data_IF_461370248909
#
_entry.id   IF_461370248909
#
_cell.length_a   1.000
_cell.length_b   1.000
_cell.length_c   1.000
_cell.angle_alpha   90.00
_cell.angle_beta   90.00
_cell.angle_gamma   90.00
#
_symmetry.space_group_name_H-M   'P 1'
#
loop_
_entity.id
_entity.type
_entity.pdbx_description
1 polymer ?
#
# COMPACT_ATOMS: atom_id res chain seq x y z
N UNK A 1 32.06 22.82 -9.63
CA UNK A 1 30.44 22.33 -9.64
C UNK A 1 30.30 20.81 -9.94
N UNK A 2 30.23 20.19 -9.07
CA UNK A 2 29.54 18.35 -9.88
C UNK A 2 28.19 18.73 -10.23
N UNK A 3 27.72 18.50 -11.29
CA UNK A 3 26.48 18.46 -12.09
C UNK A 3 26.32 17.00 -11.22
N UNK A 4 25.10 17.06 -10.60
CA UNK A 4 24.91 16.19 -10.45
C UNK A 4 23.44 15.79 -11.32
N UNK A 5 23.67 14.40 -12.04
CA UNK A 5 23.47 13.53 -13.17
C UNK A 5 21.43 13.40 -12.24
N UNK A 6 20.72 14.14 -12.56
CA UNK A 6 19.35 13.62 -12.04
C UNK A 6 19.28 12.35 -12.44
N UNK A 7 19.40 11.23 -11.37
CA UNK A 7 19.16 9.68 -11.24
C UNK A 7 17.63 9.33 -11.49
N UNK A 8 16.66 10.18 -11.08
CA UNK A 8 15.12 10.22 -10.98
C UNK A 8 14.19 9.74 -12.38
N UNK A 9 14.92 10.75 -13.32
CA UNK A 9 14.38 9.70 -14.80
C UNK A 9 14.19 8.29 -14.82
N UNK A 10 15.47 7.43 -14.41
CA UNK A 10 15.62 6.04 -14.57
C UNK A 10 14.54 5.32 -13.33
N UNK A 11 14.44 6.15 -12.85
CA UNK A 11 13.69 5.43 -11.32
C UNK A 11 12.37 5.94 -11.35
N UNK A 12 11.68 6.71 -11.77
CA UNK A 12 10.56 6.83 -12.64
C UNK A 12 9.98 5.93 -13.45
N UNK A 13 10.95 5.75 -14.68
CA UNK A 13 10.98 4.72 -15.65
C UNK A 13 10.70 3.09 -14.83
N UNK A 14 11.66 2.65 -13.79
CA UNK A 14 11.55 1.39 -13.06
C UNK A 14 10.28 1.27 -12.68
N UNK A 15 9.85 2.58 -11.75
CA UNK A 15 8.72 2.40 -11.28
C UNK A 15 7.36 2.36 -12.14
N UNK A 16 7.76 3.12 -13.29
CA UNK A 16 6.71 2.83 -14.22
C UNK A 16 6.34 1.40 -14.87
N UNK A 17 7.46 0.87 -14.69
CA UNK A 17 7.43 -0.69 -15.41
C UNK A 17 6.93 -1.92 -14.63
N UNK A 18 8.03 -1.76 -13.28
CA UNK A 18 7.13 -2.08 -12.10
C UNK A 18 5.69 -2.70 -11.97
N UNK A 19 4.91 -1.25 -11.59
CA UNK A 19 3.64 -1.19 -12.03
C UNK A 19 2.60 -1.06 -13.06
N UNK A 20 3.48 -1.80 -14.20
CA UNK A 20 3.06 -2.27 -15.41
C UNK A 20 2.31 -0.95 -16.84
N UNK A 21 2.83 0.64 -16.03
CA UNK A 21 2.37 1.73 -16.57
C UNK A 21 3.01 1.30 -18.41
N UNK A 22 2.07 1.93 -19.10
CA UNK A 22 2.73 2.44 -20.15
C UNK A 22 3.38 3.74 -20.72
N UNK A 23 4.10 3.78 -21.21
CA UNK A 23 4.43 5.57 -21.69
C UNK A 23 3.49 6.48 -21.96
N UNK A 24 2.58 5.69 -22.65
CA UNK A 24 1.51 6.81 -22.99
C UNK A 24 0.12 7.31 -22.24
N UNK A 25 0.12 6.19 -21.64
CA UNK A 25 -1.04 6.52 -20.46
C UNK A 25 -0.08 7.39 -19.01
N UNK A 26 1.11 7.43 -18.43
CA UNK A 26 1.67 7.96 -17.90
C UNK A 26 1.84 9.58 -18.32
N UNK A 27 2.06 9.69 -19.91
CA UNK A 27 2.07 10.82 -20.69
C UNK A 27 0.71 11.71 -20.40
N UNK A 28 -0.54 10.66 -20.62
CA UNK A 28 -1.70 11.10 -20.31
C UNK A 28 -2.24 11.82 -19.10
N UNK A 29 -1.67 11.25 -18.24
CA UNK A 29 -1.86 11.60 -16.68
C UNK A 29 -1.43 12.82 -16.32
N UNK A 30 -0.22 13.06 -17.03
CA UNK A 30 0.74 14.04 -16.68
C UNK A 30 0.20 15.65 -18.21
N UNK A 31 -0.68 15.45 -19.18
CA UNK A 31 -1.29 16.30 -19.20
C UNK A 31 -0.40 16.48 -20.64
N UNK A 32 0.39 15.62 -21.07
CA UNK A 32 1.79 16.47 -21.86
C UNK A 32 2.05 14.88 -23.12
N UNK A 33 2.69 15.16 -24.37
CA UNK A 33 2.50 14.34 -25.30
C UNK A 33 3.57 12.82 -25.27
N UNK A 34 3.03 11.95 -25.50
CA UNK A 34 3.87 11.02 -25.48
C UNK A 34 5.20 10.77 -25.72
N UNK A 35 6.00 12.13 -26.92
CA UNK A 35 7.29 11.93 -27.48
C UNK A 35 7.84 12.49 -26.01
N UNK A 36 7.02 14.00 -25.11
CA UNK A 36 7.77 14.57 -24.03
C UNK A 36 8.05 13.62 -23.00
N UNK A 37 7.31 12.84 -22.74
CA UNK A 37 7.75 11.77 -21.41
C UNK A 37 8.48 10.88 -21.79
N UNK A 38 8.78 10.52 -23.37
CA UNK A 38 9.93 9.34 -23.76
C UNK A 38 11.09 10.49 -23.35
N UNK A 39 11.32 11.72 -23.99
CA UNK A 39 12.35 12.44 -23.93
C UNK A 39 12.85 12.90 -22.52
N UNK A 40 11.33 12.86 -21.41
CA UNK A 40 11.69 12.62 -20.09
C UNK A 40 12.42 11.49 -19.49
N UNK A 41 12.08 10.21 -19.85
CA UNK A 41 12.84 8.85 -19.06
C UNK A 41 13.94 8.55 -20.01
N UNK A 42 14.31 9.34 -21.26
CA UNK A 42 15.84 9.16 -21.50
C UNK A 42 16.71 10.34 -20.99
N UNK A 43 16.52 11.42 -20.18
CA UNK A 43 17.02 12.08 -19.63
C UNK A 43 17.38 13.73 -20.05
N UNK A 44 16.40 13.56 -21.45
CA UNK A 44 16.93 14.87 -22.41
C UNK A 44 15.50 15.85 -21.90
N UNK A 45 15.20 15.62 -20.98
CA UNK A 45 13.91 16.48 -20.58
C UNK A 45 13.70 16.35 -19.13
N UNK A 46 13.66 17.55 -18.28
CA UNK A 46 13.50 17.53 -16.76
C UNK A 46 12.26 17.66 -16.96
N UNK A 47 11.16 17.18 -15.66
CA UNK A 47 9.75 17.68 -15.07
C UNK A 47 9.81 18.80 -14.34
N UNK A 48 8.38 19.50 -15.58
CA UNK A 48 7.72 20.50 -14.72
C UNK A 48 7.62 20.13 -12.80
N UNK A 49 7.28 21.45 -12.43
CA UNK A 49 6.91 21.18 -10.43
C UNK A 49 5.55 20.37 -10.74
N UNK A 50 4.75 20.51 -11.37
CA UNK A 50 3.64 20.14 -12.06
C UNK A 50 3.66 18.53 -12.22
N UNK A 51 4.59 18.46 -12.83
CA UNK A 51 4.39 16.79 -13.45
C UNK A 51 4.58 15.96 -12.44
N UNK A 52 5.68 16.68 -11.66
CA UNK A 52 6.54 16.02 -10.52
C UNK A 52 5.31 15.80 -9.51
N UNK A 53 4.78 16.33 -8.94
CA UNK A 53 3.43 16.45 -8.08
C UNK A 53 2.19 15.56 -8.48
N UNK A 54 2.07 15.54 -9.68
CA UNK A 54 1.14 14.01 -10.42
C UNK A 54 1.83 13.43 -10.62
N UNK A 55 3.31 12.77 -10.54
CA UNK A 55 4.06 11.52 -10.62
C UNK A 55 3.74 11.41 -9.28
N UNK A 56 4.02 11.97 -8.29
CA UNK A 56 4.17 11.59 -6.34
C UNK A 56 3.08 11.05 -6.13
N UNK A 57 1.51 11.72 -6.91
CA UNK A 57 -0.29 11.39 -6.76
C UNK A 57 0.03 9.85 -7.65
N UNK A 58 0.55 10.13 -8.68
CA UNK A 58 0.04 8.56 -9.57
C UNK A 58 0.94 6.77 -8.93
N UNK A 59 2.23 7.44 -8.38
CA UNK A 59 3.18 6.71 -8.05
C UNK A 59 3.47 6.48 -6.40
N UNK A 60 2.12 7.41 -5.82
CA UNK A 60 2.25 7.49 -4.14
C UNK A 60 3.32 7.38 -3.65
N UNK A 61 4.42 8.38 -4.21
CA UNK A 61 5.74 9.07 -4.02
C UNK A 61 5.65 10.34 -3.49
N UNK A 62 6.94 10.52 -2.53
CA UNK A 62 6.80 12.00 -2.22
C UNK A 62 7.74 12.76 -3.30
N UNK A 63 7.62 14.33 -3.43
CA UNK A 63 8.48 15.17 -3.96
C UNK A 63 9.82 15.01 -4.25
N UNK A 64 10.26 14.32 -2.59
CA UNK A 64 11.74 14.10 -2.50
C UNK A 64 12.24 12.42 -2.79
N UNK A 65 11.52 11.77 -2.76
CA UNK A 65 11.46 10.39 -3.37
C UNK A 65 11.91 10.63 -4.91
N UNK A 66 11.23 11.37 -5.76
CA UNK A 66 11.08 11.71 -6.89
C UNK A 66 12.38 12.71 -7.01
N UNK A 67 13.14 13.69 -6.52
CA UNK A 67 14.13 14.10 -6.39
C UNK A 67 15.35 13.49 -5.96
N UNK A 68 15.60 12.33 -5.50
CA UNK A 68 16.78 11.51 -4.95
C UNK A 68 16.88 10.11 -5.97
N UNK A 69 15.58 9.93 -6.60
CA UNK A 69 15.80 8.69 -7.43
C UNK A 69 15.45 7.74 -6.77
N UNK A 70 14.98 7.57 -5.71
CA UNK A 70 15.01 6.53 -4.41
C UNK A 70 13.86 6.82 -3.57
N UNK A 71 12.76 5.73 -3.64
CA UNK A 71 11.69 5.45 -2.85
C UNK A 71 12.22 5.20 -1.32
N UNK A 72 11.91 6.18 -0.45
CA UNK A 72 12.51 6.33 0.78
C UNK A 72 11.32 5.05 1.62
N UNK A 73 10.94 3.94 1.27
CA UNK A 73 10.27 3.18 1.53
C UNK A 73 11.56 2.34 1.94
N UNK A 74 11.39 1.45 3.27
CA UNK A 74 11.87 0.37 3.55
C UNK A 74 11.81 -1.25 2.69
N UNK A 75 13.27 -1.43 2.07
CA UNK A 75 13.11 -2.83 1.54
C UNK A 75 12.64 -4.20 2.00
N UNK A 76 11.80 -4.85 1.78
CA UNK A 76 11.24 -6.08 2.49
C UNK A 76 11.84 -6.57 2.00
N UNK A 77 12.19 -8.14 3.37
CA UNK A 77 13.00 -9.35 3.26
C UNK A 77 12.15 -10.16 3.82
N UNK A 78 11.66 -10.92 3.58
CA UNK A 78 10.82 -12.57 4.28
C UNK A 78 11.90 -13.07 4.93
N UNK A 79 12.06 -12.88 6.00
CA UNK A 79 13.08 -14.11 6.58
C UNK A 79 12.64 -15.57 6.67
N UNK A 80 12.97 -16.23 5.78
CA UNK A 80 12.90 -18.01 5.22
C UNK A 80 13.72 -18.23 6.74
N UNK A 81 12.87 -18.72 7.67
CA UNK A 81 13.54 -19.48 8.78
C UNK A 81 14.80 -20.19 8.97
N UNK A 82 16.00 -19.56 9.75
CA UNK A 82 16.66 -19.94 10.28
C UNK A 82 18.27 -19.38 10.56
N UNK A 83 17.98 -19.32 12.08
CA UNK A 83 19.23 -18.55 12.89
C UNK A 83 19.98 -17.64 12.24
N UNK A 84 19.75 -16.14 13.15
CA UNK A 84 19.85 -14.92 14.00
C UNK A 84 21.60 -14.82 13.70
N UNK A 85 22.37 -14.36 13.03
CA UNK A 85 23.55 -14.24 12.97
C UNK A 85 23.23 -12.13 13.03
N UNK A 86 23.73 -11.76 14.43
CA UNK A 86 23.98 -10.09 14.55
C UNK A 86 24.83 -9.69 14.11
N UNK A 87 25.20 -8.61 12.90
CA UNK A 87 26.08 -8.53 12.05
C UNK A 87 25.52 -6.96 12.96
N UNK A 88 27.18 -6.54 13.35
CA UNK A 88 27.14 -5.11 14.27
C UNK A 88 27.59 -4.53 13.21
N UNK A 89 27.26 -2.97 13.28
CA UNK A 89 28.14 -1.55 13.30
C UNK A 89 27.13 -1.59 11.28
N UNK A 90 26.42 0.02 11.17
CA UNK A 90 27.37 1.17 10.52
C UNK A 90 25.70 2.11 10.43
N UNK A 91 26.34 3.23 11.00
CA UNK A 91 25.61 4.59 10.57
C UNK A 91 24.46 4.68 11.26
N UNK A 92 24.38 6.07 11.64
CA UNK A 92 22.48 6.61 12.06
C UNK A 92 22.49 7.87 10.59
N UNK A 93 21.62 7.13 9.69
CA UNK A 93 20.41 8.02 8.87
C UNK A 93 19.86 6.78 7.49
N UNK A 94 20.20 5.49 7.71
CA UNK A 94 19.07 5.10 7.13
C UNK A 94 18.23 3.91 7.98
N UNK A 95 17.23 4.27 6.70
CA UNK A 95 15.95 3.60 7.40
C UNK A 95 15.94 1.76 7.20
N UNK A 96 16.04 1.20 8.30
CA UNK A 96 16.67 -0.16 8.92
C UNK A 96 15.67 -1.10 7.89
N UNK A 97 16.40 -2.04 7.73
CA UNK A 97 15.56 -3.28 6.81
C UNK A 97 14.20 -3.77 7.73
N UNK A 98 13.21 -3.96 7.09
CA UNK A 98 12.01 -4.22 7.61
C UNK A 98 12.19 -5.96 7.74
N UNK A 99 12.11 -6.56 8.84
CA UNK A 99 12.46 -7.60 8.98
C UNK A 99 11.31 -8.23 9.86
N UNK A 100 10.16 -8.95 8.72
CA UNK A 100 8.61 -9.38 9.12
C UNK A 100 8.85 -11.04 9.18
N UNK A 101 8.42 -11.53 10.55
CA UNK A 101 8.31 -12.68 10.56
C UNK A 101 7.40 -13.18 9.33
N UNK A 102 7.63 -14.89 9.30
CA UNK A 102 7.26 -15.16 8.20
C UNK A 102 5.72 -15.91 8.26
N UNK A 103 5.49 -16.07 9.98
CA UNK A 103 3.56 -15.78 10.25
C UNK A 103 3.22 -14.83 9.81
N UNK A 104 3.78 -13.92 9.96
CA UNK A 104 3.01 -12.51 9.46
C UNK A 104 2.78 -12.42 8.10
N UNK A 105 3.44 -12.94 7.44
CA UNK A 105 3.14 -13.02 6.07
C UNK A 105 2.47 -13.90 5.59
N UNK A 106 2.40 -14.80 5.82
CA UNK A 106 1.31 -15.90 5.84
C UNK A 106 -0.21 -15.35 6.25
N UNK A 107 -0.18 -15.31 7.09
CA UNK A 107 -1.69 -14.42 8.05
C UNK A 107 -2.19 -13.03 7.13
N UNK A 108 -1.13 -12.80 6.80
CA UNK A 108 -1.20 -11.17 5.33
C UNK A 108 -2.16 -11.71 3.99
N UNK A 109 -1.14 -12.99 3.58
CA UNK A 109 -1.95 -13.89 2.19
C UNK A 109 -3.27 -14.03 2.45
N UNK A 110 -3.35 -15.04 3.72
CA UNK A 110 -4.59 -15.26 3.97
C UNK A 110 -5.82 -14.59 4.07
N UNK A 111 -5.60 -13.26 4.94
CA UNK A 111 -6.43 -12.45 5.15
C UNK A 111 -6.74 -11.44 3.69
N UNK A 112 -5.71 -11.12 3.01
CA UNK A 112 -5.68 -10.63 1.60
C UNK A 112 -6.89 -11.66 0.79
N UNK A 113 -6.17 -12.77 0.65
CA UNK A 113 -7.20 -13.32 -0.54
C UNK A 113 -8.41 -13.64 0.24
N UNK A 114 -8.95 -13.80 1.67
CA UNK A 114 -9.85 -13.72 1.94
C UNK A 114 -11.00 -12.61 1.71
N UNK A 115 -10.61 -11.51 1.72
CA UNK A 115 -11.04 -10.00 1.13
C UNK A 115 -11.15 -9.96 -0.10
N UNK A 116 -10.28 -10.33 -0.86
CA UNK A 116 -10.30 -9.96 -2.29
C UNK A 116 -11.19 -11.60 -2.79
N UNK A 117 -11.40 -12.65 -2.40
CA UNK A 117 -12.74 -13.25 -2.24
C UNK A 117 -13.91 -13.12 -1.94
N UNK A 118 -14.42 -11.73 -1.08
CA UNK A 118 -15.45 -11.31 -1.22
C UNK A 118 -15.98 -10.45 -2.11
N UNK A 119 -14.86 -9.80 -2.23
CA UNK A 119 -15.08 -8.28 -2.52
C UNK A 119 -14.12 -7.99 -3.82
N UNK A 120 -13.23 -8.38 -4.12
CA UNK A 120 -12.63 -8.39 -5.62
C UNK A 120 -13.17 -8.03 -7.03
N UNK A 121 -14.12 -8.56 -7.17
CA UNK A 121 -15.56 -8.73 -8.03
C UNK A 121 -16.26 -7.32 -8.02
N UNK A 122 -15.82 -6.40 -6.78
CA UNK A 122 -16.71 -5.36 -7.04
C UNK A 122 -16.34 -4.13 -7.85
N UNK A 123 -16.46 -3.39 -8.55
CA UNK A 123 -16.17 -2.19 -9.58
C UNK A 123 -15.41 -1.10 -9.19
N UNK A 124 -15.93 -0.64 -7.39
CA UNK A 124 -15.44 0.03 -7.13
C UNK A 124 -14.36 0.05 -6.19
N UNK A 125 -13.88 -1.53 -6.09
CA UNK A 125 -12.49 -2.25 -5.28
C UNK A 125 -11.19 -2.29 -6.27
N UNK A 126 -10.46 -1.68 -6.38
CA UNK A 126 -9.50 -1.46 -6.56
C UNK A 126 -8.40 -1.14 -6.05
N UNK A 127 -7.13 -1.24 -5.88
CA UNK A 127 -5.82 -1.27 -5.34
C UNK A 127 -5.87 -0.19 -4.14
N UNK A 128 -6.46 1.49 -4.20
CA UNK A 128 -6.72 2.20 -3.69
C UNK A 128 -7.21 2.06 -2.40
N UNK A 129 -8.90 1.53 -2.74
CA UNK A 129 -9.82 0.93 -1.72
C UNK A 129 -8.88 -0.18 -1.04
N UNK A 130 -8.51 -1.24 -1.57
CA UNK A 130 -8.19 -2.27 -0.75
C UNK A 130 -7.10 -2.31 -0.02
N UNK A 131 -5.70 -1.06 0.37
CA UNK A 131 -5.14 -0.23 0.87
C UNK A 131 -5.46 -0.07 2.08
N UNK A 132 -7.12 0.49 2.09
CA UNK A 132 -7.20 1.39 2.97
C UNK A 132 -8.59 0.27 4.18
N UNK A 133 -8.98 -0.75 3.06
CA UNK A 133 -10.07 -1.71 3.86
C UNK A 133 -8.70 -2.74 4.70
N UNK A 134 -7.64 -2.96 3.86
CA UNK A 134 -6.51 -4.22 5.20
C UNK A 134 -6.41 -2.75 6.30
N UNK A 135 -5.90 -2.22 6.02
CA UNK A 135 -5.60 -0.93 6.92
C UNK A 135 -6.81 -0.97 8.30
N UNK A 136 -7.80 -0.67 8.10
CA UNK A 136 -9.15 -0.61 8.83
C UNK A 136 -9.20 -2.01 9.42
N UNK A 137 -9.43 -2.77 8.66
CA UNK A 137 -9.42 -4.68 9.26
C UNK A 137 -8.17 -4.54 10.37
N UNK A 138 -6.80 -4.18 10.25
CA UNK A 138 -5.97 -4.59 11.20
C UNK A 138 -6.10 -3.71 12.46
N UNK A 139 -6.45 -2.10 12.42
CA UNK A 139 -6.42 -1.18 12.88
C UNK A 139 -7.22 -1.65 13.97
N UNK A 140 -8.57 -1.50 13.51
CA UNK A 140 -10.06 -1.81 14.14
C UNK A 140 -10.10 -2.79 15.02
N UNK A 141 -9.47 -4.18 14.09
CA UNK A 141 -9.09 -5.25 15.14
C UNK A 141 -8.43 -4.93 16.57
N UNK A 142 -7.57 -3.96 16.30
CA UNK A 142 -6.28 -3.56 17.31
C UNK A 142 -7.14 -2.89 18.17
N UNK A 143 -7.90 -1.64 18.46
CA UNK A 143 -8.64 -1.19 19.27
C UNK A 143 -9.66 -1.62 19.88
N UNK A 144 -10.42 -2.83 18.95
CA UNK A 144 -11.08 -3.61 19.93
C UNK A 144 -10.86 -4.82 21.02
N UNK A 145 -9.55 -5.33 20.24
CA UNK A 145 -8.89 -6.42 21.21
C UNK A 145 -7.58 -6.56 21.86
N UNK A 146 -6.87 -5.43 21.17
CA UNK A 146 -5.46 -4.83 21.64
C UNK A 146 -4.81 -5.95 20.92
N UNK A 147 -4.89 -6.33 20.42
CA UNK A 147 -4.47 -7.64 19.28
C UNK A 147 -3.79 -7.58 18.06
N UNK A 148 -3.19 -7.35 17.12
CA UNK A 148 -3.09 -7.79 15.70
C UNK A 148 -3.77 -8.69 14.99
N UNK A 149 -4.28 -8.18 14.30
CA UNK A 149 -4.91 -9.25 12.87
C UNK A 149 -4.30 -9.35 12.08
N UNK A 150 -3.29 -8.70 11.45
CA UNK A 150 -2.52 -9.16 10.29
C UNK A 150 -0.87 -8.88 11.25
N UNK A 151 -1.27 -7.51 12.08
CA UNK A 151 0.08 -7.07 12.06
C UNK A 151 0.87 -6.67 11.24
N UNK A 152 0.86 -5.74 9.85
CA UNK A 152 1.54 -5.16 8.70
C UNK A 152 1.71 -3.90 9.39
N UNK A 153 3.13 -3.42 8.57
CA UNK A 153 3.67 -2.32 9.02
C UNK A 153 3.01 -1.27 7.96
N UNK A 154 2.51 -0.30 7.79
CA UNK A 154 1.75 0.51 7.43
C UNK A 154 2.09 2.01 7.21
N UNK A 155 2.65 2.51 6.21
CA UNK A 155 3.35 3.88 5.85
C UNK A 155 2.29 4.87 5.70
N UNK A 156 2.48 6.48 6.02
CA UNK A 156 1.56 7.26 5.87
C UNK A 156 1.70 7.74 3.63
N UNK A 157 1.18 7.95 3.40
CA UNK A 157 1.35 8.37 2.05
C UNK A 157 0.31 9.18 1.95
N UNK A 158 0.22 10.42 0.80
CA UNK A 158 -0.62 11.07 0.19
C UNK A 158 -1.82 10.95 0.10
N UNK A 159 -2.56 9.23 -0.20
CA UNK A 159 -3.59 9.17 -0.66
C UNK A 159 -4.21 8.19 0.68
N UNK A 160 -3.69 7.94 1.55
CA UNK A 160 -3.55 7.36 2.89
C UNK A 160 -2.87 6.54 3.38
N UNK A 161 -3.21 5.55 4.52
CA UNK A 161 -1.93 4.57 4.51
C UNK A 161 -1.73 3.40 3.64
N UNK A 162 -0.93 3.05 3.18
CA UNK A 162 -0.32 1.70 2.48
C UNK A 162 0.66 0.54 3.60
N UNK A 163 0.07 -0.56 3.09
CA UNK A 163 0.45 -1.51 3.83
C UNK A 163 2.05 -2.17 2.95
N UNK A 164 3.35 -1.72 3.95
CA UNK A 164 4.31 -1.72 3.31
C UNK A 164 4.74 -3.17 2.09
N UNK A 165 4.23 -4.38 2.98
CA UNK A 165 4.97 -5.64 1.76
C UNK A 165 3.33 -5.55 0.85
N UNK A 166 3.15 -5.52 1.02
CA UNK A 166 1.72 -5.76 -0.10
C UNK A 166 2.07 -6.47 -1.62
N UNK A 167 2.89 -5.63 -1.90
CA UNK A 167 3.47 -5.60 -3.36
C UNK A 167 4.21 -6.91 -3.53
N UNK A 168 5.10 -7.07 -2.52
CA UNK A 168 5.78 -8.53 -2.60
C UNK A 168 5.22 -9.70 -1.94
N UNK A 169 3.60 -9.62 -1.47
CA UNK A 169 2.07 -10.87 -0.74
C UNK A 169 1.73 -10.94 -2.43
N UNK A 170 1.58 -9.87 -3.33
CA UNK A 170 0.79 -9.82 -4.65
C UNK A 170 1.51 -11.07 -5.29
N UNK A 171 3.14 -10.83 -5.65
CA UNK A 171 3.64 -11.34 -6.53
C UNK A 171 4.17 -12.55 -5.80
N UNK A 172 4.14 -12.86 -4.76
CA UNK A 172 4.13 -14.39 -3.84
C UNK A 172 2.75 -15.38 -4.63
N UNK A 173 1.79 -14.22 -4.24
CA UNK A 173 0.61 -14.97 -4.91
C UNK A 173 0.65 -15.11 -6.37
N UNK A 174 0.61 -14.27 -7.21
CA UNK A 174 0.80 -14.66 -8.81
C UNK A 174 1.40 -15.53 -8.92
N UNK A 175 2.92 -15.63 -8.55
CA UNK A 175 3.86 -16.93 -8.82
C UNK A 175 3.08 -18.13 -8.47
N UNK A 176 2.61 -18.25 -6.77
CA UNK A 176 1.65 -19.33 -7.02
C UNK A 176 0.32 -19.50 -7.23
N UNK A 177 0.03 -18.64 -8.40
CA UNK A 177 -1.44 -18.37 -9.42
C UNK A 177 -2.54 -18.71 -8.42
N UNK A 178 -2.13 -18.35 -7.62
CA UNK A 178 -3.44 -17.88 -6.55
C UNK A 178 -4.39 -16.50 -6.76
N UNK A 179 -3.83 -15.23 -7.48
CA UNK A 179 -4.06 -13.49 -7.93
C UNK A 179 -3.43 -13.64 -9.34
N UNK A 180 -4.63 -12.94 -9.96
CA UNK A 180 -4.49 -12.42 -11.40
C UNK A 180 -4.59 -10.97 -11.29
N UNK A 181 -3.76 -9.89 -11.53
CA UNK A 181 -3.51 -8.51 -11.30
C UNK A 181 -4.24 -8.36 -12.75
N UNK A 182 -5.64 -7.56 -12.78
CA UNK A 182 -5.72 -6.87 -14.23
C UNK A 182 -6.16 -5.55 -14.20
N UNK A 183 -5.78 -4.83 -14.95
CA UNK A 183 -5.88 -3.47 -15.11
C UNK A 183 -7.19 -2.91 -15.91
N UNK A 184 -8.02 -2.69 -15.53
CA UNK A 184 -9.39 -1.94 -16.00
C UNK A 184 -9.44 -0.35 -16.16
N UNK A 185 -10.41 0.20 -16.73
CA UNK A 185 -10.95 1.16 -16.73
C UNK A 185 -12.28 1.11 -15.40
N UNK A 186 -11.59 2.25 -14.66
CA UNK A 186 -13.40 2.56 -13.75
C UNK A 186 -13.63 3.97 -14.09
N UNK A 187 -14.40 4.52 -14.66
CA UNK A 187 -14.88 5.63 -15.61
C UNK A 187 -14.14 6.33 -16.26
N UNK A 188 -13.26 7.04 -15.92
CA UNK A 188 -12.44 8.38 -16.56
C UNK A 188 -10.80 7.55 -16.15
N UNK A 189 -10.35 6.66 -15.11
CA UNK A 189 -9.36 6.51 -14.67
C UNK A 189 -8.98 4.96 -14.92
N UNK A 190 -7.85 4.75 -14.92
CA UNK A 190 -7.33 3.34 -14.97
C UNK A 190 -7.13 3.11 -13.51
N UNK A 191 -7.54 1.75 -13.30
CA UNK A 191 -7.45 1.12 -11.95
C UNK A 191 -6.82 -0.26 -12.08
N UNK A 192 -5.86 -0.95 -10.89
CA UNK A 192 -5.60 -1.99 -11.00
C UNK A 192 -6.27 -2.81 -9.76
N UNK A 193 -6.82 -4.26 -10.91
CA UNK A 193 -7.98 -5.13 -9.46
C UNK A 193 -6.81 -6.22 -9.15
N UNK A 194 -7.31 -6.81 -8.26
CA UNK A 194 -6.63 -7.86 -8.06
C UNK A 194 -7.62 -8.99 -7.83
N UNK A 195 -7.73 -9.92 -8.23
CA UNK A 195 -9.16 -11.18 -8.68
C UNK A 195 -8.58 -12.68 -8.32
N UNK A 196 -9.18 -13.30 -7.35
CA UNK A 196 -8.52 -14.26 -6.70
C UNK A 196 -9.40 -15.32 -7.95
N UNK A 197 -8.10 -16.37 -8.45
CA UNK A 197 -8.38 -17.89 -9.19
C UNK A 197 -9.16 -18.94 -8.12
N UNK A 198 -10.68 -18.81 -9.00
CA UNK A 198 -11.73 -19.50 -8.49
C UNK A 198 -10.91 -21.14 -8.39
N UNK A 199 -9.78 -21.38 -9.18
CA UNK A 199 -9.67 -22.99 -8.91
C UNK A 199 -8.62 -23.37 -7.86
N UNK A 200 -8.18 -22.28 -7.58
CA UNK A 200 -7.01 -22.44 -6.08
C UNK A 200 -7.65 -22.58 -4.79
N UNK A 201 -7.85 -23.60 -3.99
CA UNK A 201 -7.96 -23.51 -2.74
C UNK A 201 -8.01 -22.05 -1.95
N UNK A 202 -9.07 -21.85 -1.28
CA UNK A 202 -8.83 -20.57 -0.22
C UNK A 202 -8.06 -20.95 1.19
N UNK A 203 -6.86 -20.52 1.60
CA UNK A 203 -6.50 -21.29 2.47
C UNK A 203 -6.63 -20.02 3.93
N UNK A 204 -7.19 -20.56 5.08
CA UNK A 204 -7.62 -19.61 6.24
C UNK A 204 -6.96 -20.03 7.10
N UNK A 205 -6.43 -21.43 7.63
CA UNK A 205 -5.58 -21.67 8.82
C UNK A 205 -4.89 -20.72 9.81
N UNK A 206 -4.93 -19.63 9.35
CA UNK A 206 -4.15 -18.28 10.51
C UNK A 206 -5.24 -17.52 10.60
N UNK A 207 -6.59 -17.49 10.16
CA UNK A 207 -7.57 -17.03 10.76
C UNK A 207 -8.55 -17.30 11.51
N UNK A 208 -8.44 -17.36 12.62
CA UNK A 208 -9.24 -17.54 13.47
C UNK A 208 -11.06 -16.90 12.97
N UNK A 209 -12.46 -18.07 13.73
CA UNK A 209 -13.46 -17.56 13.76
C UNK A 209 -13.63 -15.65 14.20
N UNK A 210 -12.96 -15.42 14.84
CA UNK A 210 -13.12 -13.64 15.80
C UNK A 210 -12.53 -13.28 14.34
N UNK A 211 -11.37 -12.96 13.67
CA UNK A 211 -10.71 -12.52 12.65
C UNK A 211 -11.53 -12.71 11.98
N UNK A 212 -12.25 -13.82 10.96
CA UNK A 212 -12.94 -13.85 10.10
C UNK A 212 -13.97 -13.03 10.23
N UNK A 213 -15.02 -12.84 11.19
CA UNK A 213 -16.19 -12.29 11.72
C UNK A 213 -15.77 -10.53 11.54
N UNK A 214 -14.85 -10.66 12.12
CA UNK A 214 -14.23 -8.98 12.29
C UNK A 214 -13.90 -8.34 10.47
N UNK A 215 -13.37 -8.96 9.48
CA UNK A 215 -13.02 -8.93 8.36
C UNK A 215 -14.52 -8.90 7.85
N UNK A 216 -15.65 -9.94 7.59
CA UNK A 216 -16.71 -9.31 7.21
C UNK A 216 -17.34 -8.27 7.77
N UNK A 217 -17.30 -8.08 9.01
CA UNK A 217 -17.75 -6.39 9.46
C UNK A 217 -17.01 -5.39 8.38
N UNK A 218 -16.09 -5.13 8.81
CA UNK A 218 -14.94 -4.07 7.85
C UNK A 218 -15.84 -4.02 6.49
N UNK A 219 -15.74 -5.29 6.00
CA UNK A 219 -16.21 -5.30 4.47
C UNK A 219 -17.66 -5.03 4.29
N UNK A 220 -18.02 -5.45 5.45
CA UNK A 220 -19.75 -5.01 5.16
C UNK A 220 -20.10 -3.24 5.16
N UNK A 221 -18.87 -2.80 6.22
CA UNK A 221 -18.57 -1.00 6.59
C UNK A 221 -17.88 -0.45 5.63
N UNK A 222 -17.40 -0.86 4.48
CA UNK A 222 -16.25 0.06 4.32
C UNK A 222 -16.23 -0.66 2.61
N UNK A 223 -16.68 -1.75 2.08
CA UNK A 223 -16.70 -1.96 0.99
C UNK A 223 -17.40 -1.61 0.16
N UNK A 224 -18.29 -0.83 -0.03
CA UNK A 224 -19.10 -0.31 -0.67
C UNK A 224 -18.57 1.51 -0.91
N UNK A 225 -16.96 1.63 -0.46
CA UNK A 225 -16.75 2.98 -0.55
C UNK A 225 -15.84 3.43 -1.68
N UNK A 226 -16.04 4.27 -2.36
CA UNK A 226 -15.43 4.69 -3.36
C UNK A 226 -14.04 5.30 -2.92
N UNK A 227 -13.01 5.16 -4.13
CA UNK A 227 -11.52 5.40 -3.58
C UNK A 227 -11.41 6.60 -2.53
N UNK A 228 -12.25 7.81 -3.21
CA UNK A 228 -12.19 8.96 -2.15
C UNK A 228 -12.85 9.10 -1.09
N UNK A 229 -13.94 8.00 -1.14
CA UNK A 229 -14.68 8.21 0.02
C UNK A 229 -13.19 7.29 1.23
N UNK A 230 -13.41 6.22 1.14
CA UNK A 230 -12.69 5.85 2.12
C UNK A 230 -11.02 6.45 2.23
N UNK A 231 -10.02 6.73 1.05
CA UNK A 231 -9.34 7.87 1.52
C UNK A 231 -9.79 8.94 2.85
N UNK A 232 -11.00 9.71 2.27
CA UNK A 232 -11.44 10.54 2.88
C UNK A 232 -11.35 10.12 4.62
N UNK A 233 -11.84 9.25 5.01
CA UNK A 233 -12.02 8.82 5.95
C UNK A 233 -10.47 8.18 7.14
N UNK A 234 -9.33 7.69 6.03
CA UNK A 234 -8.53 7.57 6.48
C UNK A 234 -8.05 8.40 7.05
N UNK A 235 -7.64 9.82 6.23
CA UNK A 235 -7.27 10.95 6.33
C UNK A 235 -7.96 11.80 7.70
N UNK A 236 -8.77 11.41 8.51
CA UNK A 236 -9.64 11.38 9.69
C UNK A 236 -8.82 11.00 10.55
N UNK A 237 -8.03 9.40 10.31
CA UNK A 237 -7.71 8.68 11.61
C UNK A 237 -6.74 8.91 11.87
N UNK A 238 -6.59 8.74 13.41
CA UNK A 238 -5.20 9.17 14.51
C UNK A 238 -4.41 8.80 13.78
N UNK A 239 -4.07 7.50 13.77
CA UNK A 239 -2.70 7.02 13.54
C UNK A 239 -2.05 7.66 11.79
N UNK A 240 -2.95 7.71 10.89
CA UNK A 240 -2.72 8.69 9.73
C UNK A 240 -1.80 9.98 10.16
N UNK A 241 -2.94 10.51 10.93
CA UNK A 241 -3.31 12.01 10.78
C UNK A 241 -1.48 12.30 11.93
N UNK A 242 -1.24 11.84 12.68
CA UNK A 242 -0.34 12.06 13.63
C UNK A 242 1.39 11.43 13.21
N UNK A 243 1.17 10.48 12.16
CA UNK A 243 2.63 10.04 11.40
C UNK A 243 3.24 11.23 10.99
N UNK A 244 4.40 11.04 10.35
CA UNK A 244 5.21 11.86 9.87
C UNK A 244 4.96 11.55 8.28
N UNK A 245 5.22 12.24 7.62
CA UNK A 245 5.10 11.80 6.35
C UNK A 245 5.90 10.84 5.71
N UNK A 246 5.68 9.37 4.95
CA UNK A 246 6.50 8.22 5.06
C UNK A 246 6.67 7.33 6.20
N UNK A 247 6.26 8.19 7.61
CA UNK A 247 6.35 7.33 8.53
C UNK A 247 5.51 6.12 9.05
N UNK A 248 6.44 5.14 9.49
CA UNK A 248 5.04 4.28 9.88
C UNK A 248 3.94 4.46 10.85
N UNK A 249 2.74 4.02 10.82
CA UNK A 249 1.81 3.85 11.65
C UNK A 249 1.82 3.53 12.85
N UNK A 250 1.83 3.84 14.26
CA UNK A 250 1.55 3.15 15.51
C UNK A 250 0.19 3.07 15.73
N UNK A 251 0.03 1.69 16.21
CA UNK A 251 -1.38 0.72 16.49
C UNK A 251 -1.58 1.43 17.82
N UNK A 252 -0.76 1.46 18.23
CA UNK A 252 -1.33 2.88 19.70
C UNK A 252 -2.45 3.80 20.00
N UNK A 253 -2.30 4.57 18.31
CA UNK A 253 -3.02 5.83 18.17
C UNK A 253 -4.29 5.41 17.50
N UNK A 254 -4.89 4.51 17.73
CA UNK A 254 -5.97 3.88 18.01
C UNK A 254 -7.07 4.38 18.79
N UNK A 255 -6.36 4.54 20.09
CA UNK A 255 -6.80 4.12 21.17
C UNK A 255 -7.25 6.16 21.62
N UNK A 256 -6.89 6.66 20.23
CA UNK A 256 -7.03 8.39 20.43
C UNK A 256 -7.58 8.91 19.09
N UNK A 257 -8.25 7.93 18.93
CA UNK A 257 -9.66 8.23 18.16
C UNK A 257 -10.70 9.08 17.77
N UNK A 258 -11.23 10.06 17.27
CA UNK A 258 -11.73 10.08 17.05
C UNK A 258 -13.31 9.52 16.97
N UNK A 259 -14.43 9.72 17.54
CA UNK A 259 -15.80 8.79 17.44
C UNK A 259 -15.98 8.82 16.15
N UNK A 260 -15.42 9.44 14.84
CA UNK A 260 -15.91 8.91 13.93
C UNK A 260 -15.17 8.15 13.13
N UNK A 261 -13.96 7.92 13.84
CA UNK A 261 -13.04 6.76 13.60
C UNK A 261 -12.86 5.31 14.07
N UNK A 262 -13.03 5.77 15.36
CA UNK A 262 -13.50 5.07 16.46
C UNK A 262 -14.47 3.46 16.45
N UNK A 263 -14.12 2.43 16.90
CA UNK A 263 -14.89 1.29 16.74
C UNK A 263 -15.22 0.68 17.74
N UNK A 264 -14.85 1.13 19.25
CA UNK A 264 -14.80 0.72 20.35
C UNK A 264 -16.05 1.45 21.11
N UNK A 265 -16.65 0.78 21.72
CA UNK A 265 -17.83 1.04 22.57
C UNK A 265 -17.66 1.49 23.71
N UNK A 266 -17.47 2.92 24.19
CA UNK A 266 -16.81 3.06 25.32
C UNK A 266 -18.17 3.05 26.10
N UNK A 267 -18.35 2.55 27.47
CA UNK A 267 -19.21 2.90 28.68
C UNK A 267 -19.33 4.30 29.16
N UNK A 268 -20.44 4.49 29.05
CA UNK A 268 -20.18 6.22 29.26
C UNK A 268 -19.96 6.08 31.04
N UNK A 269 -19.49 7.18 31.17
CA UNK A 269 -18.57 7.42 32.51
C UNK A 269 -19.93 7.70 33.36
#
# INVERSE_FOLDING_TARGET
MAIMVNKYHAFIKSLRTERGFSQLEIAKKLGISRSSYIAFEQGRRELAMTEANELGKIFEISLDDIQNGKISVPEVIFEKSKKIKKIKGIGNDVWERVSIPQERVEKFKQALSYVLSKVGGKPNIGQTVLYKLLYFIDFDYYEKFEEQLIGARYIKNTHGPTPVAFTEIINDLEEEGKIETIKSKFYKYEQTKYLINPTKPLELSELSGQEIAHIDWEINRLSDFTASQISALSHKDTPWLVAKERGILNYEHVFYRPEETSVREYEPL
#
